data_IF_196148463245
#
_entry.id   IF_196148463245
#
_cell.length_a   1.000
_cell.length_b   1.000
_cell.length_c   1.000
_cell.angle_alpha   90.00
_cell.angle_beta   90.00
_cell.angle_gamma   90.00
#
_symmetry.space_group_name_H-M   'P 1'
#
loop_
_entity.id
_entity.type
_entity.pdbx_description
1 polymer ?
#
# COMPACT_ATOMS: atom_id res chain seq x y z
N UNK A 1 31.45 5.69 -15.82
CA UNK A 1 31.24 6.47 -14.33
C UNK A 1 29.91 6.05 -13.88
N UNK A 2 30.93 5.63 -12.36
CA UNK A 2 29.57 4.42 -11.65
C UNK A 2 28.64 5.21 -11.15
N UNK A 3 27.57 5.43 -11.34
CA UNK A 3 26.18 5.53 -10.38
C UNK A 3 26.87 4.59 -8.95
N UNK A 4 27.14 5.50 -7.84
CA UNK A 4 27.19 4.91 -6.69
C UNK A 4 25.13 5.20 -6.32
N UNK A 5 24.99 3.89 -6.32
CA UNK A 5 23.25 4.20 -6.30
C UNK A 5 23.63 3.64 -4.76
N UNK A 6 23.38 4.76 -3.97
CA UNK A 6 23.35 4.64 -2.05
C UNK A 6 22.15 3.34 -2.38
N UNK A 7 22.66 2.19 -1.84
CA UNK A 7 21.75 1.40 -1.73
C UNK A 7 20.97 2.02 -0.52
N UNK A 8 19.51 2.25 -0.71
CA UNK A 8 18.71 2.92 0.36
C UNK A 8 18.29 1.55 1.00
N UNK A 9 18.79 1.70 2.42
CA UNK A 9 18.75 0.52 3.26
C UNK A 9 17.73 0.48 4.34
N UNK A 10 16.85 0.19 4.38
CA UNK A 10 15.47 0.79 5.09
C UNK A 10 15.58 -0.22 6.29
N UNK A 11 15.06 1.02 7.32
CA UNK A 11 15.06 0.25 9.01
C UNK A 11 13.54 1.08 9.52
N UNK A 12 13.66 0.47 10.69
CA UNK A 12 12.25 0.47 11.78
C UNK A 12 13.01 0.95 12.63
N UNK A 13 12.75 2.38 13.25
CA UNK A 13 12.63 2.76 14.65
C UNK A 13 12.09 1.62 15.57
N UNK A 14 12.75 1.70 16.52
CA UNK A 14 11.95 0.98 17.91
C UNK A 14 10.61 1.77 18.47
N UNK A 15 10.89 3.03 18.14
CA UNK A 15 9.46 3.37 18.45
C UNK A 15 7.92 2.71 17.16
N UNK A 16 8.56 2.34 16.20
CA UNK A 16 7.82 2.36 14.94
C UNK A 16 7.19 0.77 15.25
N UNK A 17 8.36 0.06 15.76
CA UNK A 17 8.45 -1.39 16.19
C UNK A 17 7.57 -1.83 16.93
N UNK A 18 7.65 -1.08 18.08
CA UNK A 18 6.87 -0.95 19.30
C UNK A 18 5.46 -0.88 18.84
N UNK A 19 4.90 0.14 18.35
CA UNK A 19 3.50 1.13 18.28
C UNK A 19 2.48 -0.22 16.81
N UNK A 20 1.56 -0.73 17.12
CA UNK A 20 0.45 -1.04 16.28
C UNK A 20 0.83 -0.20 15.00
N UNK A 21 0.48 -0.43 13.56
CA UNK A 21 0.51 0.40 12.46
C UNK A 21 -1.14 0.77 12.35
N UNK A 22 -0.91 2.32 11.88
CA UNK A 22 -2.48 2.80 11.81
C UNK A 22 -3.34 1.85 10.93
N UNK A 23 -4.52 2.09 11.53
CA UNK A 23 -5.62 1.48 10.58
C UNK A 23 -6.34 1.95 9.57
N UNK A 24 -5.74 3.54 10.13
CA UNK A 24 -6.97 4.60 9.02
C UNK A 24 -5.38 5.51 8.60
N UNK A 25 -5.24 5.72 7.20
CA UNK A 25 -4.21 7.25 7.36
C UNK A 25 -4.93 7.80 5.94
N UNK A 26 -5.11 9.45 6.61
CA UNK A 26 -4.94 10.40 5.67
C UNK A 26 -3.83 10.97 4.77
N UNK A 27 -4.07 10.84 3.90
CA UNK A 27 -2.74 11.48 2.80
C UNK A 27 -3.00 12.46 2.73
N UNK A 28 -2.07 13.57 2.27
CA UNK A 28 -2.06 14.58 2.00
C UNK A 28 -0.73 15.15 1.24
N UNK A 29 -0.76 16.04 0.12
CA UNK A 29 0.71 15.96 -0.23
C UNK A 29 1.21 17.62 0.03
N UNK A 30 1.90 17.84 0.51
CA UNK A 30 2.82 19.09 1.21
C UNK A 30 3.98 19.57 -0.29
N UNK A 31 3.75 20.53 -1.26
CA UNK A 31 4.43 20.86 -2.21
C UNK A 31 5.55 21.48 -1.87
N UNK A 32 6.86 21.28 -2.11
CA UNK A 32 8.02 22.00 -1.82
C UNK A 32 7.99 22.35 -3.08
N UNK A 33 9.39 23.67 -3.21
CA UNK A 33 9.63 24.26 -4.14
C UNK A 33 10.88 23.24 -5.42
N UNK A 34 11.09 22.12 -4.39
CA UNK A 34 12.21 21.07 -4.66
C UNK A 34 11.91 19.68 -4.97
N UNK A 35 11.31 19.35 -4.34
CA UNK A 35 10.21 17.58 -4.53
C UNK A 35 8.30 17.60 -4.26
N UNK A 36 7.76 16.59 -4.07
CA UNK A 36 7.00 16.40 -3.73
C UNK A 36 7.23 15.33 -2.38
N UNK A 37 6.16 15.63 -1.18
CA UNK A 37 6.21 15.05 0.07
C UNK A 37 5.09 15.05 0.39
N UNK A 38 4.35 13.42 0.61
CA UNK A 38 3.15 12.96 1.09
C UNK A 38 2.86 12.82 2.27
N UNK A 39 2.70 13.48 3.44
CA UNK A 39 2.08 13.10 4.43
C UNK A 39 0.88 12.30 4.80
N UNK A 40 1.22 11.50 6.06
CA UNK A 40 0.27 10.37 6.02
C UNK A 40 0.43 10.36 7.79
N UNK A 41 -1.37 10.77 8.06
CA UNK A 41 -1.72 11.11 9.21
C UNK A 41 -3.00 10.06 9.73
N UNK A 42 -2.92 9.34 10.71
CA UNK A 42 -4.27 9.41 11.22
C UNK A 42 -5.35 10.11 11.44
N UNK A 43 -6.22 9.59 11.44
CA UNK A 43 -7.77 10.82 11.46
C UNK A 43 -7.54 12.17 12.68
N UNK A 44 -7.73 13.58 12.29
CA UNK A 44 -6.95 14.35 13.20
C UNK A 44 -6.39 14.46 13.56
N UNK A 45 -4.86 13.86 13.43
CA UNK A 45 -3.44 14.18 14.25
C UNK A 45 -2.51 14.05 13.39
N UNK A 46 -1.80 14.79 13.89
CA UNK A 46 -0.13 15.45 13.34
C UNK A 46 0.23 14.33 12.51
N UNK A 47 1.44 14.08 10.80
CA UNK A 47 1.47 13.58 10.27
C UNK A 47 2.64 12.12 11.44
N UNK A 48 2.32 11.42 10.87
CA UNK A 48 3.37 10.13 11.50
C UNK A 48 3.94 9.63 10.51
N UNK A 49 3.69 9.69 9.52
CA UNK A 49 5.15 9.24 8.10
C UNK A 49 5.40 10.03 7.01
N UNK A 50 6.24 10.47 6.33
CA UNK A 50 6.40 11.43 5.24
C UNK A 50 6.76 9.96 4.40
N UNK A 51 5.89 10.62 2.60
CA UNK A 51 6.67 9.88 1.51
C UNK A 51 7.14 10.62 0.50
N UNK A 52 8.07 10.49 0.36
CA UNK A 52 8.96 11.95 -0.82
C UNK A 52 9.34 11.04 -2.14
N UNK A 53 9.02 12.04 -2.94
CA UNK A 53 9.30 11.73 -4.36
C UNK A 53 10.43 12.81 -4.54
N UNK A 54 11.76 12.44 -4.69
CA UNK A 54 12.79 13.72 -4.73
C UNK A 54 13.03 13.77 -6.70
N UNK A 55 12.63 12.81 -6.98
CA UNK A 55 12.63 13.38 -8.57
C UNK A 55 11.24 13.72 -9.32
N UNK A 56 9.84 13.73 -8.31
CA UNK A 56 8.66 14.03 -8.85
C UNK A 56 8.29 12.26 -9.05
N UNK A 57 6.96 12.68 -9.88
CA UNK A 57 6.42 11.23 -10.20
C UNK A 57 7.06 9.76 -10.89
N UNK A 58 8.38 10.56 -11.92
CA UNK A 58 9.17 9.32 -12.66
C UNK A 58 10.07 8.66 -11.86
N UNK A 59 10.64 9.73 -10.31
CA UNK A 59 11.53 8.70 -9.42
C UNK A 59 11.07 7.60 -8.33
N UNK A 60 12.29 7.20 -7.52
CA UNK A 60 11.61 6.71 -6.16
C UNK A 60 10.38 7.13 -5.80
N UNK A 61 10.01 6.27 -4.98
CA UNK A 61 9.34 6.81 -3.66
C UNK A 61 9.56 6.13 -2.44
N UNK A 62 10.10 7.25 -1.31
CA UNK A 62 10.67 6.78 -0.08
C UNK A 62 9.96 7.24 0.81
N UNK A 63 9.62 5.91 1.86
CA UNK A 63 8.60 5.81 3.10
C UNK A 63 9.64 7.02 4.18
N UNK A 64 9.32 7.44 5.30
CA UNK A 64 10.15 7.54 6.32
C UNK A 64 9.22 7.59 7.54
N UNK A 65 10.05 7.00 8.19
CA UNK A 65 9.53 6.82 9.62
C UNK A 65 9.53 7.89 10.59
N UNK A 66 8.75 8.85 10.35
CA UNK A 66 8.39 10.08 10.78
C UNK A 66 7.57 11.04 9.91
N UNK A 67 7.33 12.55 10.38
CA UNK A 67 6.65 13.59 9.68
C UNK A 67 7.71 14.19 8.40
N UNK A 68 8.99 14.04 8.21
CA UNK A 68 9.29 14.52 7.08
C UNK A 68 10.16 13.48 6.52
N UNK A 69 11.10 13.90 5.74
CA UNK A 69 12.34 13.63 4.50
C UNK A 69 13.45 13.41 5.25
N UNK A 70 13.64 13.55 6.23
CA UNK A 70 14.69 14.01 6.93
C UNK A 70 14.64 12.79 7.85
N UNK A 71 14.13 12.52 8.01
CA UNK A 71 13.62 10.98 8.68
C UNK A 71 13.61 9.83 8.55
N UNK A 72 14.35 8.53 8.92
CA UNK A 72 15.10 7.35 8.52
C UNK A 72 14.17 6.53 7.68
N UNK A 73 14.89 6.01 6.59
CA UNK A 73 13.85 5.55 5.52
C UNK A 73 13.40 4.09 6.18
N UNK A 74 11.93 4.46 6.09
CA UNK A 74 11.32 3.14 6.65
C UNK A 74 10.91 2.07 5.19
N UNK A 75 10.89 2.83 4.35
CA UNK A 75 10.31 1.81 2.93
C UNK A 75 10.86 2.29 1.53
N UNK A 76 11.42 1.72 0.48
CA UNK A 76 11.62 2.54 -1.13
C UNK A 76 11.12 1.42 -2.31
N UNK A 77 9.95 2.81 -2.53
CA UNK A 77 9.48 2.18 -4.03
C UNK A 77 10.43 2.34 -5.15
N UNK A 78 10.77 1.77 -6.30
CA UNK A 78 11.49 1.61 -7.26
C UNK A 78 10.71 1.26 -8.48
N UNK A 79 10.71 1.39 -9.62
CA UNK A 79 10.37 1.01 -10.51
C UNK A 79 11.69 -0.35 -10.85
N UNK A 80 11.06 -1.50 -11.20
CA UNK A 80 12.05 -2.31 -11.47
C UNK A 80 12.72 -2.22 -12.99
N UNK A 81 12.09 -1.81 -13.89
CA UNK A 81 12.44 -0.95 -14.95
C UNK A 81 11.68 -0.44 -15.71
N UNK A 82 12.15 0.32 -16.62
CA UNK A 82 11.31 1.18 -17.35
C UNK A 82 10.01 0.88 -18.31
N UNK A 83 9.97 -0.74 -18.48
CA UNK A 83 9.08 -1.30 -19.25
C UNK A 83 8.44 -2.31 -18.57
N UNK A 84 8.51 -2.58 -17.31
CA UNK A 84 8.11 -3.50 -16.42
C UNK A 84 6.87 -3.06 -16.00
N UNK A 85 6.01 -3.74 -15.95
CA UNK A 85 4.17 -3.04 -15.51
C UNK A 85 5.06 -3.71 -13.78
N UNK A 86 5.92 -3.98 -12.90
CA UNK A 86 6.15 -4.26 -11.86
C UNK A 86 7.27 -2.93 -10.83
N UNK A 87 6.77 -2.67 -9.67
CA UNK A 87 7.26 -1.85 -8.59
C UNK A 87 8.16 -2.90 -7.57
N UNK A 88 9.47 -2.63 -7.76
CA UNK A 88 9.82 -3.43 -6.52
C UNK A 88 9.94 -2.56 -5.19
N UNK A 89 9.85 -2.95 -4.05
CA UNK A 89 9.26 -2.59 -2.82
C UNK A 89 9.91 -2.75 -1.65
N UNK A 90 11.10 -2.35 -1.40
CA UNK A 90 11.72 -2.64 -0.43
C UNK A 90 11.39 -2.57 1.21
N UNK A 91 11.12 -3.79 1.67
CA UNK A 91 10.45 -3.61 3.16
C UNK A 91 11.86 -4.01 3.76
N UNK A 92 11.61 -3.41 5.11
CA UNK A 92 12.88 -2.91 6.75
C UNK A 92 12.93 -4.49 7.15
N UNK A 93 13.87 -4.74 7.47
CA UNK A 93 14.03 -5.98 8.95
C UNK A 93 12.84 -5.68 9.77
N UNK A 94 12.40 -6.66 10.18
CA UNK A 94 11.17 -6.88 11.40
C UNK A 94 11.48 -8.00 12.39
N UNK A 95 12.57 -7.17 13.81
CA UNK A 95 12.41 -8.35 14.52
C UNK A 95 11.43 -8.55 14.74
N UNK A 96 10.14 -8.19 15.52
CA UNK A 96 8.65 -8.93 15.92
C UNK A 96 8.42 -9.81 14.57
N UNK A 97 8.80 -9.78 13.64
CA UNK A 97 8.23 -10.94 12.70
C UNK A 97 9.90 -12.06 12.25
N UNK A 98 10.53 -11.69 12.74
CA UNK A 98 11.75 -12.34 12.63
C UNK A 98 11.96 -12.69 11.07
N UNK A 99 11.85 -11.80 9.98
CA UNK A 99 12.12 -11.37 8.78
C UNK A 99 13.23 -10.12 8.39
N UNK A 100 13.88 -10.56 7.74
CA UNK A 100 15.03 -9.61 7.03
C UNK A 100 14.44 -8.93 6.15
N UNK A 101 15.45 -7.51 6.14
CA UNK A 101 14.85 -6.51 5.06
C UNK A 101 15.02 -7.47 3.61
N UNK A 102 14.30 -7.27 2.54
CA UNK A 102 13.71 -8.06 1.81
C UNK A 102 13.16 -6.87 0.69
N UNK A 103 13.11 -7.56 -0.56
CA UNK A 103 12.10 -6.32 -1.70
C UNK A 103 11.52 -7.58 -2.57
N UNK A 104 10.09 -6.72 -2.28
CA UNK A 104 8.85 -7.71 -2.99
C UNK A 104 8.52 -6.78 -4.29
N UNK A 105 7.82 -7.75 -5.00
CA UNK A 105 6.80 -7.34 -6.09
C UNK A 105 5.60 -6.60 -6.22
N UNK A 106 5.03 -5.04 -6.55
CA UNK A 106 3.99 -4.92 -6.75
C UNK A 106 3.81 -4.98 -8.63
N UNK A 107 2.97 -5.95 -8.95
CA UNK A 107 3.07 -6.26 -10.40
C UNK A 107 1.63 -5.48 -10.30
N UNK A 108 1.64 -5.40 -11.80
CA UNK A 108 0.13 -4.57 -11.89
C UNK A 108 0.26 -5.15 -13.83
N UNK A 109 -1.42 -5.14 -14.10
CA UNK A 109 -1.75 -5.72 -15.67
C UNK A 109 -2.99 -4.95 -15.80
N UNK A 110 -3.31 -4.69 -17.18
CA UNK A 110 -4.48 -3.76 -17.66
C UNK A 110 -5.25 -5.10 -18.25
N UNK A 111 -6.39 -5.74 -17.99
CA UNK A 111 -6.71 -6.81 -18.30
C UNK A 111 -8.15 -6.05 -19.35
N UNK A 112 -8.87 -6.95 -20.12
CA UNK A 112 -9.67 -5.94 -20.56
C UNK A 112 -10.21 -4.52 -20.03
N UNK A 113 -9.40 -3.84 -20.17
CA UNK A 113 -9.92 -2.26 -19.65
C UNK A 113 -9.83 -2.14 -18.44
N UNK A 114 -9.41 -3.13 -17.38
CA UNK A 114 -9.58 -3.11 -16.10
C UNK A 114 -8.07 -2.75 -15.11
N UNK A 115 -7.44 -1.83 -15.00
CA UNK A 115 -6.32 -2.50 -14.03
C UNK A 115 -6.21 -3.21 -12.73
N UNK A 116 -5.13 -3.92 -12.66
CA UNK A 116 -5.40 -4.73 -11.33
C UNK A 116 -3.57 -4.63 -10.91
N UNK A 117 -3.58 -4.60 -9.85
CA UNK A 117 -2.21 -4.22 -9.25
C UNK A 117 -2.43 -6.16 -7.91
N UNK A 118 -1.13 -6.75 -7.95
CA UNK A 118 -1.35 -7.23 -6.95
C UNK A 118 0.34 -7.91 -6.22
N UNK A 119 0.27 -8.31 -5.02
CA UNK A 119 1.62 -8.63 -4.73
C UNK A 119 1.49 -10.04 -3.80
N UNK A 120 2.69 -10.95 -3.61
CA UNK A 120 2.58 -12.19 -2.61
C UNK A 120 3.50 -11.42 -1.56
N UNK A 121 3.15 -12.15 -0.34
CA UNK A 121 3.85 -11.28 0.93
C UNK A 121 3.41 -12.75 1.72
N UNK A 122 4.87 -13.33 2.57
CA UNK A 122 4.65 -14.09 3.63
C UNK A 122 4.44 -13.00 5.10
N UNK A 123 3.02 -13.70 5.54
CA UNK A 123 2.07 -12.86 6.60
C UNK A 123 1.60 -13.86 7.66
N UNK A 124 1.18 -13.04 8.55
CA UNK A 124 1.29 -14.76 9.97
C UNK A 124 2.83 -14.97 10.74
N UNK A 125 2.59 -15.16 11.97
CA UNK A 125 3.22 -14.80 13.18
C UNK A 125 3.73 -17.13 13.17
N UNK A 126 4.92 -17.31 13.47
CA UNK A 126 5.18 -18.20 13.76
C UNK A 126 4.65 -19.52 12.83
N UNK A 127 4.28 -20.40 12.94
CA UNK A 127 3.56 -21.70 12.43
C UNK A 127 2.36 -21.57 11.58
N UNK A 128 1.91 -20.03 11.82
CA UNK A 128 0.78 -19.78 10.57
C UNK A 128 1.22 -19.12 9.85
N UNK A 129 2.86 -18.56 9.76
CA UNK A 129 3.47 -17.66 8.53
C UNK A 129 3.10 -18.45 7.25
N UNK A 130 2.27 -18.06 6.16
CA UNK A 130 2.48 -18.48 4.88
C UNK A 130 2.35 -17.47 3.86
N UNK A 131 2.88 -17.64 2.69
CA UNK A 131 2.48 -16.54 1.72
C UNK A 131 1.00 -16.59 1.27
N UNK A 132 0.80 -15.21 1.40
CA UNK A 132 -0.36 -14.96 0.49
C UNK A 132 -0.43 -13.90 -0.37
N UNK A 133 -1.35 -14.13 -1.49
CA UNK A 133 -1.76 -13.37 -2.83
C UNK A 133 -2.63 -12.32 -1.87
N UNK A 134 -2.34 -10.72 -2.35
CA UNK A 134 -3.36 -9.72 -2.46
C UNK A 134 -3.31 -9.05 -3.78
N UNK A 135 -4.72 -8.47 -4.09
CA UNK A 135 -5.21 -8.31 -5.35
C UNK A 135 -5.74 -7.21 -5.19
N UNK A 136 -5.29 -5.72 -5.49
CA UNK A 136 -6.27 -4.48 -5.15
C UNK A 136 -7.04 -4.88 -6.38
N UNK A 137 -8.32 -4.43 -6.55
CA UNK A 137 -9.42 -4.39 -7.74
C UNK A 137 -9.94 -2.91 -7.17
N UNK A 138 -10.36 -2.33 -8.78
CA UNK A 138 -11.33 -1.04 -8.57
C UNK A 138 -12.68 -1.59 -8.14
N UNK A 139 -13.13 -0.48 -6.78
CA UNK A 139 -13.91 -0.74 -6.55
C UNK A 139 -15.06 0.57 -6.70
N UNK A 140 -16.57 0.43 -6.71
CA UNK A 140 -17.60 1.57 -6.19
C UNK A 140 -18.57 1.16 -5.13
N UNK A 141 -17.91 0.03 -4.56
CA UNK A 141 -19.13 -0.38 -3.31
C UNK A 141 -18.80 0.66 -1.87
N UNK A 142 -20.02 -0.02 -1.10
CA UNK A 142 -19.97 0.62 -0.04
C UNK A 142 -18.81 1.02 0.94
N UNK A 143 -17.65 -0.29 0.80
CA UNK A 143 -16.73 -0.16 1.49
C UNK A 143 -15.66 0.82 1.04
N UNK A 144 -15.42 1.38 -0.11
CA UNK A 144 -15.09 2.64 -0.45
C UNK A 144 -15.87 3.81 -0.33
N UNK A 145 -17.07 4.07 -0.89
CA UNK A 145 -18.20 4.75 -0.27
C UNK A 145 -17.81 5.82 0.84
N UNK A 146 -17.84 4.59 2.17
CA UNK A 146 -17.87 4.95 3.61
C UNK A 146 -16.53 5.68 3.39
N UNK A 147 -15.61 5.68 3.01
CA UNK A 147 -14.54 6.66 3.56
C UNK A 147 -14.19 8.10 3.01
N UNK A 148 -15.89 8.26 2.78
CA UNK A 148 -16.08 10.16 2.48
C UNK A 148 -15.23 10.66 1.54
N UNK A 149 -14.81 10.60 0.52
CA UNK A 149 -14.00 10.69 -0.37
C UNK A 149 -14.72 10.27 -1.87
N UNK A 150 -14.34 9.99 -2.53
CA UNK A 150 -14.40 9.51 -3.91
C UNK A 150 -15.73 8.43 -3.77
N UNK A 151 -16.35 8.46 -5.05
CA UNK A 151 -17.39 7.20 -5.33
C UNK A 151 -16.61 5.87 -6.06
N UNK A 152 -15.74 6.27 -6.33
CA UNK A 152 -14.49 5.13 -6.99
C UNK A 152 -13.64 5.07 -6.13
N UNK A 153 -12.93 3.89 -5.65
CA UNK A 153 -11.48 3.75 -5.27
C UNK A 153 -10.69 2.28 -5.84
N UNK A 154 -10.14 1.45 -4.59
CA UNK A 154 -9.49 0.47 -4.69
C UNK A 154 -9.68 -0.63 -3.01
N UNK A 155 -9.77 -1.82 -3.63
CA UNK A 155 -10.03 -2.67 -2.35
C UNK A 155 -8.98 -3.59 -2.63
N UNK A 156 -8.23 -3.83 -1.52
CA UNK A 156 -6.97 -5.24 -1.47
C UNK A 156 -8.27 -6.02 -1.11
N UNK A 157 -7.70 -7.28 -2.03
CA UNK A 157 -8.29 -8.55 -1.73
C UNK A 157 -7.30 -9.71 -1.00
N UNK A 158 -7.76 -10.12 0.07
CA UNK A 158 -6.50 -11.60 -0.20
C UNK A 158 -7.19 -12.49 -0.63
N UNK A 159 -6.22 -13.34 -1.63
CA UNK A 159 -6.39 -14.51 -2.31
C UNK A 159 -5.46 -15.44 -1.60
N UNK A 160 -5.79 -16.54 -1.70
CA UNK A 160 -5.17 -17.50 -0.25
C UNK A 160 -3.89 -18.05 -0.82
N UNK A 161 -2.67 -18.97 -0.12
CA UNK A 161 -1.52 -19.74 -1.18
C UNK A 161 -2.11 -20.14 -2.56
N UNK A 162 -2.35 -19.56 -3.07
CA UNK A 162 -2.32 -20.64 -4.77
C UNK A 162 -3.64 -20.96 -5.02
N UNK A 163 -4.51 -19.49 -5.13
CA UNK A 163 -5.08 -20.24 -6.19
C UNK A 163 -4.76 -20.30 -7.30
N UNK A 164 -4.19 -21.48 -7.90
CA UNK A 164 -4.12 -21.95 -9.27
C UNK A 164 -5.30 -22.65 -9.00
N UNK A 165 -5.76 -22.41 -10.06
CA UNK A 165 -7.76 -22.80 -10.79
C UNK A 165 -8.13 -24.25 -9.88
N UNK A 166 -9.34 -24.04 -9.46
CA UNK A 166 -10.29 -25.01 -8.86
C UNK A 166 -10.44 -25.08 -7.13
N UNK A 167 -11.21 -24.48 -7.01
CA UNK A 167 -11.72 -24.42 -5.44
C UNK A 167 -12.70 -23.39 -4.76
N UNK A 168 -13.72 -23.72 -5.51
CA UNK A 168 -14.97 -22.60 -5.15
C UNK A 168 -15.84 -23.18 -3.58
N UNK A 169 -14.81 -22.90 -2.93
CA UNK A 169 -15.77 -22.28 -1.05
C UNK A 169 -16.47 -21.23 -1.29
N UNK A 170 -17.64 -21.17 -2.26
CA UNK A 170 -18.29 -19.91 -2.39
C UNK A 170 -19.18 -20.06 -0.77
N UNK A 171 -18.07 -18.97 0.01
CA UNK A 171 -19.42 -18.46 1.08
C UNK A 171 -20.29 -17.53 0.19
N UNK A 172 -21.51 -17.93 0.28
CA UNK A 172 -22.20 -16.96 -0.20
C UNK A 172 -22.42 -15.80 -0.03
N UNK A 173 -22.32 -14.46 -1.03
CA UNK A 173 -21.96 -13.16 -0.90
C UNK A 173 -23.62 -12.96 -0.12
N UNK A 174 -24.12 -12.78 1.89
CA UNK A 174 -24.80 -12.41 1.75
C UNK A 174 -24.87 -10.91 1.73
N UNK A 175 -26.19 -10.47 0.71
CA UNK A 175 -26.21 -8.77 0.89
C UNK A 175 -26.11 -8.13 2.18
N UNK A 176 -24.96 -7.38 2.37
CA UNK A 176 -24.52 -6.19 3.74
C UNK A 176 -23.38 -6.86 4.24
N UNK A 177 -22.55 -8.20 3.78
CA UNK A 177 -21.60 -8.02 4.16
C UNK A 177 -20.00 -7.69 3.64
N UNK A 178 -19.70 -6.41 4.39
CA UNK A 178 -19.00 -4.97 4.08
C UNK A 178 -17.59 -5.83 3.84
N UNK A 179 -17.42 -7.21 4.58
CA UNK A 179 -16.04 -6.97 4.58
C UNK A 179 -15.84 -8.10 3.28
N UNK A 180 -16.40 -8.82 2.57
CA UNK A 180 -15.93 -9.62 1.53
C UNK A 180 -16.36 -9.20 -0.45
N UNK A 181 -15.46 -9.26 -0.74
CA UNK A 181 -15.79 -8.78 -2.60
C UNK A 181 -16.41 -10.09 -2.93
N UNK A 182 -17.16 -10.04 -4.10
CA UNK A 182 -18.16 -10.22 -5.03
C UNK A 182 -17.76 -11.63 -5.08
N UNK A 183 -16.81 -12.00 -5.00
CA UNK A 183 -16.26 -13.62 -5.26
C UNK A 183 -15.60 -14.50 -3.76
N UNK A 184 -16.43 -13.67 -2.65
CA UNK A 184 -15.96 -14.42 -1.62
C UNK A 184 -14.72 -14.31 -0.94
N UNK A 185 -13.93 -13.53 -1.95
CA UNK A 185 -12.65 -13.26 -1.37
C UNK A 185 -12.65 -11.68 0.38
N UNK A 186 -12.00 -12.13 0.91
CA UNK A 186 -11.22 -11.46 2.40
C UNK A 186 -11.13 -10.07 1.70
N UNK A 187 -12.33 -8.92 2.14
CA UNK A 187 -11.14 -7.41 1.95
C UNK A 187 -10.40 -6.94 3.10
N UNK A 188 -9.13 -6.78 2.73
CA UNK A 188 -8.44 -6.41 3.47
C UNK A 188 -7.83 -5.15 4.17
N UNK A 189 -7.68 -4.28 2.79
CA UNK A 189 -7.76 -2.61 3.12
C UNK A 189 -8.63 -2.17 1.89
N UNK A 190 -8.77 -0.60 1.85
CA UNK A 190 -9.49 0.35 0.85
C UNK A 190 -8.68 1.10 0.90
N UNK A 191 -8.91 2.16 -0.37
CA UNK A 191 -8.58 3.16 -0.74
C UNK A 191 -9.18 3.89 -1.29
N UNK A 192 -9.85 5.45 -0.45
CA UNK A 192 -10.12 6.00 -1.90
C UNK A 192 -9.77 7.32 -1.88
N UNK A 193 -9.43 7.66 -3.65
CA UNK A 193 -8.94 9.42 -3.81
C UNK A 193 -9.58 10.08 -3.30
N UNK A 194 -9.15 11.24 -2.92
CA UNK A 194 -9.76 12.22 -2.32
C UNK A 194 -10.24 12.91 -3.42
N UNK A 195 -11.69 13.50 -2.76
CA UNK A 195 -12.63 14.58 -3.73
C UNK A 195 -12.47 15.91 -3.92
N UNK A 196 -12.41 16.35 -5.19
CA UNK A 196 -12.49 18.21 -5.43
C UNK A 196 -10.65 18.88 -5.71
N UNK A 197 -10.89 20.04 -5.84
CA UNK A 197 -9.87 20.87 -6.39
C UNK A 197 -8.78 20.90 -5.77
N UNK A 198 -8.79 20.58 -4.28
CA UNK A 198 -7.79 20.92 -3.38
C UNK A 198 -6.52 19.47 -3.58
N UNK A 199 -5.55 20.20 -4.53
CA UNK A 199 -4.24 19.64 -4.57
C UNK A 199 -3.59 19.15 -3.73
N UNK A 200 -3.80 19.23 -2.35
CA UNK A 200 -3.39 18.84 -0.97
C UNK A 200 -3.47 18.20 -0.52
N UNK A 201 -5.23 17.34 -0.63
CA UNK A 201 -5.92 16.20 -0.29
C UNK A 201 -5.39 15.08 -1.27
N UNK A 202 -4.93 13.74 -1.22
CA UNK A 202 -4.51 12.53 -2.16
C UNK A 202 -5.76 11.66 -1.89
N UNK A 203 -5.88 10.99 -0.57
CA UNK A 203 -6.50 9.95 -0.20
C UNK A 203 -6.89 9.89 0.97
N UNK A 204 -7.39 8.57 1.03
CA UNK A 204 -7.82 8.27 2.35
C UNK A 204 -7.39 6.56 2.25
N UNK A 205 -6.70 5.69 3.36
CA UNK A 205 -6.29 4.67 3.19
C UNK A 205 -7.09 3.43 4.51
N UNK A 206 -7.45 2.98 4.92
CA UNK A 206 -8.28 1.84 5.72
C UNK A 206 -7.76 0.42 5.89
N UNK A 207 -6.98 0.07 6.71
CA UNK A 207 -7.00 -1.40 6.97
C UNK A 207 -8.48 -2.00 7.39
N UNK A 208 -8.86 -3.26 6.93
CA UNK A 208 -10.31 -4.18 7.11
C UNK A 208 -10.14 -4.80 6.89
N UNK A 209 -10.70 -5.77 7.86
CA UNK A 209 -10.80 -7.09 8.52
C UNK A 209 -9.29 -7.91 8.93
N UNK A 210 -8.87 -8.95 8.54
CA UNK A 210 -7.71 -9.37 9.01
C UNK A 210 -6.23 -8.52 9.32
N UNK A 211 -6.69 -7.90 7.77
CA UNK A 211 -5.48 -6.71 7.76
C UNK A 211 -5.76 -5.26 8.87
N UNK A 212 -7.10 -4.93 9.34
CA UNK A 212 -7.08 -4.47 10.40
C UNK A 212 -5.99 -5.13 11.88
N UNK A 213 -6.43 -6.29 11.97
CA UNK A 213 -6.21 -6.93 13.57
C UNK A 213 -4.70 -7.22 13.51
N UNK A 214 -4.37 -7.28 12.71
CA UNK A 214 -2.59 -6.91 13.10
C UNK A 214 -2.24 -8.47 12.79
N UNK A 215 -3.17 -9.67 12.73
CA UNK A 215 -2.22 -10.65 11.94
C UNK A 215 -1.67 -10.80 11.18
N UNK A 216 -1.43 -10.08 9.80
CA UNK A 216 -1.06 -10.04 8.76
C UNK A 216 0.15 -10.12 9.00
N UNK A 217 0.52 -9.24 10.10
CA UNK A 217 1.73 -8.20 10.31
C UNK A 217 1.96 -6.54 10.23
N UNK A 218 3.38 -6.47 10.40
CA UNK A 218 3.52 -4.97 10.18
C UNK A 218 3.88 -4.82 8.62
N UNK A 219 4.76 -5.82 8.17
CA UNK A 219 5.36 -5.88 6.80
C UNK A 219 4.04 -5.94 5.81
N UNK A 220 3.28 -6.52 6.16
CA UNK A 220 1.30 -6.48 5.57
C UNK A 220 1.09 -5.11 5.25
N UNK A 221 0.98 -4.30 6.60
CA UNK A 221 0.29 -2.84 6.81
C UNK A 221 1.26 -2.14 5.96
N UNK A 222 2.27 -2.08 5.99
CA UNK A 222 3.92 -1.20 5.20
C UNK A 222 3.26 -1.36 3.66
N UNK A 223 3.26 -2.63 3.30
CA UNK A 223 3.51 -3.39 1.65
C UNK A 223 1.96 -2.63 1.65
N UNK A 224 1.26 -2.89 1.91
CA UNK A 224 -0.24 -2.28 1.20
C UNK A 224 -0.64 -0.75 1.15
N UNK A 225 0.47 0.05 2.46
CA UNK A 225 0.15 1.08 2.17
C UNK A 225 0.91 1.92 0.80
N UNK A 226 2.01 0.81 0.93
CA UNK A 226 3.04 1.09 -0.64
C UNK A 226 2.96 0.66 -1.40
N UNK A 227 2.17 -0.45 -1.98
CA UNK A 227 1.58 -0.95 -3.02
C UNK A 227 -0.07 0.20 -3.43
N UNK A 228 -0.69 0.77 -2.47
CA UNK A 228 -1.64 1.74 -2.50
C UNK A 228 -1.55 3.13 -3.34
N UNK A 229 0.23 3.84 -2.23
CA UNK A 229 0.69 4.54 -3.32
C UNK A 229 1.39 4.30 -4.58
N UNK A 230 1.69 3.04 -5.05
CA UNK A 230 1.87 2.60 -6.32
C UNK A 230 0.91 2.91 -7.12
N UNK A 231 -0.45 2.82 -7.03
CA UNK A 231 -1.34 2.65 -7.88
C UNK A 231 -1.69 4.89 -8.26
N UNK A 232 -1.66 5.22 -7.17
CA UNK A 232 -1.60 6.62 -7.22
C UNK A 232 -0.55 7.25 -8.06
N UNK A 233 0.65 6.55 -7.85
CA UNK A 233 1.62 7.25 -8.78
C UNK A 233 1.47 7.01 -10.11
N UNK A 234 0.71 6.02 -10.38
CA UNK A 234 0.84 5.62 -12.15
C UNK A 234 -0.69 6.11 -12.27
N UNK A 235 -0.74 6.79 -11.55
CA UNK A 235 -2.70 7.52 -12.01
C UNK A 235 -1.74 9.00 -12.17
N UNK A 236 -1.09 9.18 -10.90
CA UNK A 236 -0.17 10.90 -11.36
C UNK A 236 0.63 11.12 -12.86
N UNK A 237 1.38 9.63 -13.10
CA UNK A 237 2.65 9.85 -14.22
C UNK A 237 1.50 9.82 -15.47
N UNK A 238 0.11 9.60 -15.86
CA UNK A 238 -1.04 9.47 -17.03
C UNK A 238 -1.39 10.90 -16.87
N UNK A 239 -1.95 11.39 -15.76
CA UNK A 239 -2.50 12.83 -15.98
C UNK A 239 -1.37 13.88 -16.09
N UNK A 240 0.24 13.75 -15.69
CA UNK A 240 1.12 14.21 -16.44
C UNK A 240 1.72 14.59 -17.51
N UNK A 241 1.09 13.44 -18.53
CA UNK A 241 1.61 13.68 -19.89
C UNK A 241 -0.06 13.90 -20.61
#
# INVERSE_FOLDING_TARGET
MGNADSKITPEISAQTAERPFPTTLKVAIEKSMTKIVCLLSEPDSEPLYAVSLPQGFWGPMIFHDGPTDKHPVLAAVRDESKMANKFGVTLPASPKEAVESRQELVKWQTVSKKERYWFGLEVGHGAQRRLNRFEWRHSHGAEVRSLGGSKWGWKLVRLGADSGAEGLNTVEATEGNEALASDGGEIVAVWADATGLTLTRVGEFHLVGSGATGELGQSFSLMAVASCLCIWLTMMRVNTT
#
